data_IF_612930400774
#
_entry.id   IF_612930400774
#
_cell.length_a   1.000
_cell.length_b   1.000
_cell.length_c   1.000
_cell.angle_alpha   90.00
_cell.angle_beta   90.00
_cell.angle_gamma   90.00
#
_symmetry.space_group_name_H-M   'P 1'
#
loop_
_entity.id
_entity.type
_entity.pdbx_description
1 polymer ?
#
# COMPACT_ATOMS: atom_id res chain seq x y z
N UNK A 1 16.82 -13.93 -1.56
CA UNK A 1 16.53 -13.09 -2.04
C UNK A 1 16.76 -11.91 -2.96
N UNK A 2 16.37 -11.90 -4.03
CA UNK A 2 17.00 -11.23 -5.10
C UNK A 2 17.36 -9.17 -4.50
N UNK A 3 18.33 -8.31 -4.50
CA UNK A 3 19.22 -7.48 -4.27
C UNK A 3 17.59 -6.34 -4.53
N UNK A 4 16.98 -6.35 -5.55
CA UNK A 4 15.60 -5.54 -5.26
C UNK A 4 14.76 -6.11 -3.75
N UNK A 5 14.14 -7.26 -3.82
CA UNK A 5 13.24 -7.75 -3.22
C UNK A 5 14.02 -7.08 -1.52
N UNK A 6 15.32 -7.54 -0.97
CA UNK A 6 16.14 -6.87 -0.11
C UNK A 6 15.67 -5.28 0.48
N UNK A 7 16.53 -4.88 -0.73
CA UNK A 7 15.96 -3.11 -0.46
C UNK A 7 14.59 -2.64 -0.41
N UNK A 8 13.34 -3.29 -1.51
CA UNK A 8 12.15 -3.17 -0.95
C UNK A 8 11.50 -3.35 0.79
N UNK A 9 12.14 -4.39 0.70
CA UNK A 9 12.02 -5.13 2.46
C UNK A 9 12.09 -4.12 3.44
N UNK A 10 13.30 -3.69 3.21
CA UNK A 10 13.80 -2.78 3.83
C UNK A 10 13.31 -1.53 4.14
N UNK A 11 13.18 -1.41 3.01
CA UNK A 11 11.90 0.34 3.05
C UNK A 11 10.81 0.22 3.14
N UNK A 12 9.85 -0.93 2.81
CA UNK A 12 8.75 -1.71 4.20
C UNK A 12 8.88 -1.47 5.72
N UNK A 13 9.82 -2.03 6.07
CA UNK A 13 9.56 -2.19 7.37
C UNK A 13 10.13 -0.25 7.84
N UNK A 14 11.09 0.61 7.19
CA UNK A 14 11.04 1.48 7.45
C UNK A 14 9.75 2.27 7.75
N UNK A 15 8.84 2.17 7.21
CA UNK A 15 7.63 2.87 6.58
C UNK A 15 6.32 2.48 7.13
N UNK A 16 6.87 1.16 7.72
CA UNK A 16 4.76 0.57 8.05
C UNK A 16 5.28 -0.40 9.40
N UNK A 17 6.68 -0.91 10.06
CA UNK A 17 6.49 -1.69 10.98
C UNK A 17 6.55 -1.14 12.14
N UNK A 18 5.66 -2.08 13.21
CA UNK A 18 4.87 -1.59 14.21
C UNK A 18 4.30 0.32 14.15
N UNK A 19 3.90 0.79 12.87
CA UNK A 19 3.40 2.26 12.86
C UNK A 19 1.96 2.08 13.41
N UNK A 20 1.43 3.12 13.82
CA UNK A 20 -0.21 3.15 13.75
C UNK A 20 -0.85 3.92 12.31
N UNK A 21 -1.72 3.91 11.82
CA UNK A 21 -2.07 4.01 11.18
C UNK A 21 -3.76 4.79 11.56
N UNK A 22 -3.55 5.95 11.11
CA UNK A 22 -5.15 6.43 11.99
C UNK A 22 -6.55 6.41 10.93
N UNK A 23 -5.95 6.98 9.38
CA UNK A 23 -6.65 7.32 8.45
C UNK A 23 -6.36 6.63 7.37
N UNK A 24 -6.80 6.15 6.41
CA UNK A 24 -6.82 6.20 4.87
C UNK A 24 -7.18 7.95 4.58
N UNK A 25 -6.42 8.67 3.54
CA UNK A 25 -7.08 9.65 2.57
C UNK A 25 -7.00 9.39 1.44
N UNK A 26 -7.90 9.42 0.52
CA UNK A 26 -7.86 9.68 -0.67
C UNK A 26 -7.89 11.30 -1.03
N UNK A 27 -7.71 11.51 -2.58
CA UNK A 27 -7.64 12.71 -3.16
C UNK A 27 -8.75 12.46 -4.06
N UNK A 28 -9.34 14.12 -4.49
CA UNK A 28 -10.41 14.02 -5.24
C UNK A 28 -10.22 14.85 -6.14
N UNK A 29 -10.76 15.04 -7.15
CA UNK A 29 -10.44 16.55 -8.12
C UNK A 29 -11.68 17.88 -7.44
N UNK A 30 -11.11 18.65 -7.30
CA UNK A 30 -12.00 19.89 -7.13
C UNK A 30 -12.77 20.22 -8.15
N UNK A 31 -12.49 19.90 -9.28
CA UNK A 31 -13.52 20.44 -11.02
C UNK A 31 -15.14 19.74 -10.72
N UNK A 32 -14.60 18.55 -10.38
CA UNK A 32 -15.76 17.09 -10.82
C UNK A 32 -15.87 16.44 -9.49
N UNK A 33 -15.03 16.45 -8.25
CA UNK A 33 -15.39 15.59 -7.15
C UNK A 33 -14.59 14.06 -7.06
N UNK A 34 -14.33 13.64 -8.39
CA UNK A 34 -14.10 12.60 -9.04
C UNK A 34 -12.71 12.29 -8.08
N UNK A 35 -12.80 10.89 -7.92
CA UNK A 35 -11.75 10.00 -6.90
C UNK A 35 -10.41 9.75 -7.80
N UNK A 36 -9.18 10.31 -7.33
CA UNK A 36 -8.15 9.75 -7.98
C UNK A 36 -7.84 8.44 -7.63
N UNK A 37 -7.88 7.17 -8.51
CA UNK A 37 -7.49 5.97 -8.15
C UNK A 37 -6.20 5.87 -8.35
N UNK A 38 -5.14 6.18 -8.33
CA UNK A 38 -3.39 5.76 -8.65
C UNK A 38 -2.70 6.80 -7.57
N UNK A 39 -3.64 7.20 -6.60
CA UNK A 39 -3.14 7.91 -5.03
C UNK A 39 -3.49 7.85 -4.05
N UNK A 40 -2.55 7.13 -2.77
CA UNK A 40 -3.30 6.97 -1.44
C UNK A 40 -2.46 7.88 -0.58
N UNK A 41 -3.06 8.39 0.67
CA UNK A 41 -2.13 8.15 1.36
C UNK A 41 -2.54 7.78 2.87
N UNK A 42 -1.93 7.21 3.71
CA UNK A 42 -1.83 6.44 4.99
C UNK A 42 -1.20 7.63 6.25
N UNK A 43 -2.58 8.26 6.85
CA UNK A 43 -2.14 9.30 8.18
C UNK A 43 -2.13 8.24 9.06
N UNK A 44 -1.05 8.64 10.29
CA UNK A 44 -1.08 8.29 11.10
C UNK A 44 -0.96 9.27 13.09
N UNK A 45 -1.20 8.67 13.56
CA UNK A 45 -1.75 9.14 14.87
C UNK A 45 -1.32 10.32 15.00
N UNK A 46 0.28 10.79 14.59
CA UNK A 46 0.72 12.54 15.01
C UNK A 46 0.60 12.84 13.33
N UNK A 47 -0.10 12.53 12.46
CA UNK A 47 -0.47 13.73 11.21
C UNK A 47 0.35 13.11 10.28
N UNK A 48 1.81 12.70 10.77
CA UNK A 48 2.41 12.43 9.53
C UNK A 48 1.62 11.27 8.29
N UNK A 49 1.97 11.61 6.82
CA UNK A 49 1.51 10.24 6.22
C UNK A 49 2.72 9.62 5.69
N UNK A 50 1.68 8.61 4.83
CA UNK A 50 2.75 7.84 3.79
C UNK A 50 2.06 7.94 2.53
N UNK A 51 2.41 8.51 1.77
CA UNK A 51 1.77 8.44 -0.11
C UNK A 51 2.34 7.48 -0.71
N UNK A 52 1.88 7.05 -1.55
CA UNK A 52 1.55 6.05 -2.41
C UNK A 52 1.04 6.71 -3.93
N UNK A 53 1.90 6.36 -4.93
CA UNK A 53 1.22 6.86 -6.13
C UNK A 53 2.02 5.80 -7.30
N UNK A 54 0.73 5.39 -8.03
CA UNK A 54 1.19 4.53 -9.69
C UNK A 54 1.33 5.54 -10.43
N UNK A 55 1.96 4.84 -11.16
CA UNK A 55 2.07 5.35 -12.81
C UNK A 55 2.62 4.42 -13.72
N UNK A 56 2.11 3.48 -14.10
CA UNK A 56 2.63 1.99 -14.23
C UNK A 56 3.20 1.18 -13.59
N UNK A 57 4.72 1.01 -13.31
CA UNK A 57 5.45 -0.23 -12.57
C UNK A 57 6.21 -0.03 -11.48
N UNK A 58 5.89 -0.23 -10.42
CA UNK A 58 6.34 0.25 -8.90
C UNK A 58 5.52 1.52 -8.36
N UNK A 59 5.29 0.92 -7.51
CA UNK A 59 4.68 2.57 -6.08
C UNK A 59 5.98 3.37 -5.88
N UNK A 60 5.80 4.47 -6.32
CA UNK A 60 6.11 5.89 -5.22
C UNK A 60 5.62 6.03 -4.12
N UNK A 61 6.33 5.79 -2.79
CA UNK A 61 6.51 6.23 -1.75
C UNK A 61 6.63 7.72 -1.16
N UNK A 62 6.30 8.69 -0.28
CA UNK A 62 6.33 9.41 -0.10
C UNK A 62 5.86 9.86 1.42
N UNK A 63 6.89 10.56 2.59
CA UNK A 63 6.13 11.18 3.57
C UNK A 63 5.40 12.57 4.02
N UNK A 64 5.90 12.82 2.57
CA UNK A 64 5.20 14.55 3.06
C UNK A 64 3.72 14.18 2.09
N UNK A 65 2.84 15.39 2.83
CA UNK A 65 1.41 15.72 2.41
C UNK A 65 1.75 16.08 0.94
N UNK A 66 0.34 16.31 0.00
CA UNK A 66 0.10 16.26 -1.26
C UNK A 66 0.69 18.25 -1.08
N UNK A 67 -0.26 18.84 0.06
CA UNK A 67 0.06 19.97 -0.26
C UNK A 67 1.21 20.99 0.73
N UNK A 68 1.86 20.32 1.15
CA UNK A 68 2.90 20.50 2.16
C UNK A 68 4.54 20.48 0.62
N UNK A 69 4.66 19.19 0.28
CA UNK A 69 4.79 19.11 -1.11
C UNK A 69 4.83 18.33 -2.21
N UNK A 70 4.00 19.04 -3.25
CA UNK A 70 3.93 17.36 -4.69
C UNK A 70 4.58 17.21 -5.25
N UNK A 71 5.14 15.93 -4.35
CA UNK A 71 6.21 14.62 -4.42
C UNK A 71 5.20 13.94 -5.65
N UNK A 72 4.75 13.72 -5.94
CA UNK A 72 3.75 13.14 -7.06
C UNK A 72 3.60 13.82 -8.31
N UNK A 73 3.55 15.44 -8.31
CA UNK A 73 3.67 16.27 -9.32
C UNK A 73 1.42 16.32 -9.83
N UNK A 74 1.07 16.60 -8.80
CA UNK A 74 -0.38 16.20 -9.01
C UNK A 74 -0.77 17.73 -9.55
N UNK A 75 -0.49 18.48 -9.12
CA UNK A 75 -1.37 19.93 -9.67
C UNK A 75 -0.12 20.46 -10.75
N UNK A 76 0.00 19.74 -11.47
CA UNK A 76 0.61 19.86 -12.55
C UNK A 76 -1.01 18.81 -13.90
N UNK A 77 -1.14 18.25 -12.82
CA UNK A 77 -2.66 17.55 -13.97
C UNK A 77 -4.13 17.94 -13.22
N UNK A 78 -3.87 18.60 -11.83
CA UNK A 78 -5.23 19.04 -11.20
C UNK A 78 -5.34 20.13 -10.96
N UNK A 79 -6.34 20.92 -11.31
CA UNK A 79 -6.27 22.81 -10.56
C UNK A 79 -6.73 22.65 -9.34
N UNK A 80 -6.90 21.55 -9.02
CA UNK A 80 -7.30 21.97 -7.50
C UNK A 80 -7.62 19.83 -6.88
N UNK A 81 -7.31 20.02 -5.60
CA UNK A 81 -7.71 18.75 -5.01
C UNK A 81 -8.64 18.35 -3.38
N UNK A 82 -9.06 17.75 -3.23
CA UNK A 82 -9.81 17.35 -1.73
C UNK A 82 -9.39 15.87 -1.35
N UNK A 83 -9.34 16.52 -0.11
CA UNK A 83 -8.66 15.11 0.82
C UNK A 83 -10.12 14.81 1.49
N UNK A 84 -10.27 13.38 1.05
CA UNK A 84 -11.43 12.54 1.89
C UNK A 84 -10.74 11.38 2.73
N UNK A 85 -11.17 11.94 4.27
CA UNK A 85 -10.73 11.00 5.13
C UNK A 85 -11.54 9.77 5.67
N UNK A 86 -11.17 8.60 5.75
CA UNK A 86 -11.83 7.23 6.63
C UNK A 86 -10.45 6.52 7.49
N UNK A 87 -11.60 6.47 8.48
CA UNK A 87 -10.97 5.92 9.47
C UNK A 87 -10.78 4.67 9.63
N UNK A 88 -9.62 3.86 9.83
CA UNK A 88 -9.51 2.66 10.25
C UNK A 88 -8.49 2.08 11.36
N UNK A 89 -8.39 3.15 11.67
CA UNK A 89 -7.17 2.90 13.07
C UNK A 89 -6.72 1.92 13.78
N UNK A 90 -5.32 1.78 13.35
CA UNK A 90 -4.85 0.29 13.99
C UNK A 90 -2.97 0.09 13.79
N UNK A 91 -2.76 -1.00 14.27
CA UNK A 91 -0.71 -0.77 14.55
C UNK A 91 -0.73 -1.90 13.68
N UNK A 92 0.35 -1.54 12.63
CA UNK A 92 0.84 -2.38 11.99
C UNK A 92 1.74 -3.44 12.54
N UNK A 93 0.99 -4.84 12.65
CA UNK A 93 2.16 -5.76 13.38
C UNK A 93 2.41 -7.31 12.57
N UNK A 94 1.18 -7.06 11.30
CA UNK A 94 1.71 -8.05 9.98
C UNK A 94 1.59 -7.27 9.19
N UNK A 95 2.83 -7.69 7.69
CA UNK A 95 2.94 -7.13 6.75
C UNK A 95 3.34 -8.27 5.53
N UNK A 96 2.59 -8.62 4.80
CA UNK A 96 2.40 -9.54 3.94
C UNK A 96 3.13 -8.59 2.47
N UNK A 97 4.11 -8.90 1.39
CA UNK A 97 4.11 -8.38 0.44
C UNK A 97 4.11 -9.31 -0.77
N UNK A 98 3.35 -8.59 -2.07
CA UNK A 98 3.42 -9.67 -3.14
C UNK A 98 3.96 -8.55 -4.30
N UNK A 99 4.89 -10.02 -4.78
CA UNK A 99 6.27 -9.56 -5.75
C UNK A 99 5.72 -10.25 -6.92
N UNK A 100 5.88 -9.49 -8.22
CA UNK A 100 5.32 -10.85 -9.78
C UNK A 100 6.70 -11.57 -9.64
N UNK A 101 6.63 -12.71 -9.88
CA UNK A 101 7.31 -13.63 -10.28
C UNK A 101 8.31 -13.32 -11.63
N UNK A 102 7.59 -12.57 -12.63
CA UNK A 102 8.06 -12.44 -14.42
C UNK A 102 8.55 -10.84 -14.17
N UNK A 103 7.85 -10.06 -13.48
CA UNK A 103 8.68 -8.95 -13.36
C UNK A 103 9.05 -8.64 -11.97
N UNK A 104 10.48 -8.18 -11.85
CA UNK A 104 10.86 -8.12 -10.21
C UNK A 104 9.79 -6.59 -9.88
N UNK A 105 8.80 -6.92 -9.45
CA UNK A 105 7.83 -5.71 -8.74
C UNK A 105 6.97 -5.97 -8.05
N UNK A 106 7.01 -4.76 -7.32
CA UNK A 106 5.79 -4.75 -6.21
C UNK A 106 4.40 -5.12 -6.84
N UNK A 107 3.28 -6.19 -6.97
CA UNK A 107 2.12 -6.39 -7.25
C UNK A 107 1.02 -5.64 -5.64
N UNK A 108 1.40 -5.60 -4.78
CA UNK A 108 0.60 -4.81 -3.89
C UNK A 108 0.85 -5.04 -2.46
N UNK A 109 0.35 -5.00 -1.10
CA UNK A 109 0.51 -5.54 0.17
C UNK A 109 -0.59 -6.11 1.23
N UNK A 110 -0.47 -6.44 1.97
CA UNK A 110 -1.31 -6.46 2.98
C UNK A 110 -0.69 -6.50 4.63
N UNK A 111 -1.71 -5.00 4.78
CA UNK A 111 -1.14 -4.70 6.75
C UNK A 111 -2.29 -5.21 7.52
N UNK A 112 -1.61 -5.87 8.68
CA UNK A 112 -2.93 -6.08 9.62
C UNK A 112 -2.37 -6.20 11.23
N UNK A 113 -3.26 -5.67 12.14
CA UNK A 113 -2.81 -6.09 13.32
C UNK A 113 -2.31 -6.99 13.95
N UNK A 114 -1.84 -7.78 14.98
CA UNK A 114 -1.30 -8.95 15.63
C UNK A 114 -2.43 -9.74 15.42
N UNK A 115 -3.93 -9.91 15.67
CA UNK A 115 -4.91 -10.75 15.95
C UNK A 115 -5.73 -10.33 14.35
N UNK A 116 -5.48 -9.76 13.71
CA UNK A 116 -5.81 -9.33 12.43
C UNK A 116 -7.65 -9.53 11.93
N UNK A 117 -7.88 -8.48 13.38
CA UNK A 117 -8.88 -7.46 13.21
C UNK A 117 -9.46 -7.03 12.38
N UNK A 118 -8.22 -6.16 12.26
CA UNK A 118 -8.25 -4.79 11.43
C UNK A 118 -7.05 -5.06 10.50
N UNK A 119 -7.32 -5.06 8.70
CA UNK A 119 -6.71 -4.95 8.10
C UNK A 119 -6.95 -4.16 7.01
N UNK A 120 -5.50 -4.11 6.11
CA UNK A 120 -5.97 -3.37 4.97
C UNK A 120 -4.76 -4.06 3.52
N UNK A 121 -5.89 -4.56 2.61
CA UNK A 121 -4.97 -5.20 1.76
C UNK A 121 -4.83 -4.21 0.13
N UNK A 122 -3.59 -3.48 -0.21
CA UNK A 122 -3.42 -2.69 -1.45
C UNK A 122 -3.08 -3.80 -2.54
N UNK A 123 -3.48 -3.62 -3.50
CA UNK A 123 -3.14 -4.08 -5.22
C UNK A 123 -2.87 -2.69 -5.74
N UNK A 124 -1.68 -2.88 -6.42
CA UNK A 124 -1.32 -1.95 -7.98
C UNK A 124 -1.61 -2.34 -8.99
N UNK A 125 -2.72 -2.12 -9.64
CA UNK A 125 -2.78 -2.72 -11.05
C UNK A 125 -1.98 -1.21 -11.52
N UNK A 126 -2.62 -1.44 -13.49
CA UNK A 126 -1.86 -0.67 -14.42
C UNK A 126 -2.21 0.71 -14.42
N UNK A 127 -3.70 1.29 -13.97
CA UNK A 127 -3.54 2.36 -13.49
C UNK A 127 -4.82 2.82 -12.38
N UNK A 128 -4.71 1.98 -11.70
CA UNK A 128 -5.51 1.94 -10.14
C UNK A 128 -5.13 1.32 -8.84
N UNK A 129 -4.69 1.78 -7.91
CA UNK A 129 -4.74 1.23 -6.67
C UNK A 129 -5.86 0.70 -5.99
N UNK A 130 -6.05 -0.73 -5.50
CA UNK A 130 -7.28 -1.36 -5.39
C UNK A 130 -6.95 -1.70 -4.03
N UNK A 131 -8.12 -1.39 -3.30
CA UNK A 131 -7.83 -1.53 -1.88
C UNK A 131 -9.00 -2.61 -1.32
N UNK A 132 -8.52 -3.35 -0.40
CA UNK A 132 -9.76 -4.15 0.39
C UNK A 132 -9.21 -3.75 2.14
N UNK A 133 -10.65 -4.05 2.78
CA UNK A 133 -10.39 -3.01 4.36
C UNK A 133 -10.83 -4.32 4.95
N UNK A 134 -10.34 -4.91 6.28
CA UNK A 134 -10.68 -5.92 7.42
C UNK A 134 -11.10 -7.25 6.19
N UNK A 135 -10.40 -7.47 5.36
CA UNK A 135 -10.14 -8.54 4.79
C UNK A 135 -9.30 -9.45 5.24
N UNK A 136 -9.84 -10.74 4.91
CA UNK A 136 -8.84 -12.26 5.83
C UNK A 136 -7.92 -12.07 4.81
N UNK A 137 -6.58 -13.01 5.45
CA UNK A 137 -5.41 -13.47 4.56
C UNK A 137 -6.06 -13.95 3.45
N UNK A 138 -7.37 -15.15 3.85
CA UNK A 138 -7.38 -16.06 2.74
C UNK A 138 -8.33 -15.19 1.61
N UNK A 139 -9.26 -14.21 1.77
CA UNK A 139 -9.61 -13.10 1.12
C UNK A 139 -8.93 -12.50 -0.09
N UNK A 140 -7.76 -12.23 0.48
CA UNK A 140 -6.70 -11.31 0.14
C UNK A 140 -5.76 -12.24 -0.78
N UNK A 141 -5.60 -13.30 -0.75
CA UNK A 141 -5.20 -14.27 -1.48
C UNK A 141 -5.53 -14.52 -2.79
N UNK A 142 -7.09 -15.05 -2.46
CA UNK A 142 -8.43 -15.23 -3.33
C UNK A 142 -8.29 -14.17 -4.22
N UNK A 143 -7.84 -13.01 -4.12
CA UNK A 143 -8.20 -11.81 -5.03
C UNK A 143 -7.23 -11.82 -5.49
N UNK A 144 -5.78 -11.60 -5.45
CA UNK A 144 -4.17 -11.69 -5.75
C UNK A 144 -4.27 -12.99 -6.77
N UNK A 145 -4.99 -13.97 -6.66
CA UNK A 145 -5.17 -14.95 -7.63
C UNK A 145 -5.64 -15.43 -8.63
N UNK A 146 -6.80 -14.75 -8.33
CA UNK A 146 -7.62 -14.06 -9.55
C UNK A 146 -7.25 -13.38 -10.64
N UNK A 147 -6.49 -12.05 -10.14
CA UNK A 147 -5.66 -10.83 -10.94
C UNK A 147 -4.62 -11.95 -11.71
N UNK A 148 -3.65 -12.51 -10.87
CA UNK A 148 -2.35 -12.30 -11.31
C UNK A 148 -2.18 -14.27 -11.68
N UNK A 149 -2.86 -15.09 -11.46
CA UNK A 149 -2.60 -16.93 -11.26
C UNK A 149 -1.49 -16.94 -10.39
N UNK A 150 -1.65 -18.39 -9.75
CA UNK A 150 -0.91 -18.75 -8.02
C UNK A 150 0.72 -18.70 -8.64
N UNK A 151 0.97 -18.86 -9.76
CA UNK A 151 2.62 -19.02 -10.59
C UNK A 151 3.04 -17.65 -10.82
N UNK A 152 2.22 -16.17 -10.80
CA UNK A 152 2.20 -15.37 -11.36
C UNK A 152 3.01 -14.09 -10.28
N UNK A 153 3.22 -14.65 -8.60
CA UNK A 153 3.51 -14.06 -7.55
C UNK A 153 4.04 -14.93 -6.97
N UNK A 154 5.25 -14.27 -6.35
CA UNK A 154 6.09 -14.60 -4.41
C UNK A 154 5.48 -13.72 -3.45
N UNK A 155 5.20 -14.23 -2.18
CA UNK A 155 4.63 -13.61 -1.20
C UNK A 155 5.84 -13.60 0.18
N UNK A 156 6.31 -12.75 0.79
CA UNK A 156 6.94 -12.46 1.42
C UNK A 156 6.36 -11.85 2.99
N UNK A 157 5.81 -12.04 3.87
CA UNK A 157 5.53 -12.19 5.08
C UNK A 157 6.63 -11.65 6.56
N UNK A 158 6.03 -10.73 7.24
CA UNK A 158 6.87 -10.53 8.60
C UNK A 158 5.95 -10.21 9.34
N UNK A 159 5.70 -10.73 10.45
CA UNK A 159 4.96 -11.07 11.65
C UNK A 159 5.88 -9.95 12.71
N UNK A 160 5.21 -8.93 13.40
CA UNK A 160 5.73 -8.07 14.91
C UNK A 160 7.28 -9.17 15.46
N UNK A 161 8.33 -8.48 15.37
CA UNK A 161 9.44 -9.37 16.11
C UNK A 161 10.03 -10.49 15.27
N UNK A 162 9.78 -10.49 14.13
CA UNK A 162 10.38 -11.64 12.98
C UNK A 162 10.74 -10.92 11.88
N UNK A 163 11.89 -11.81 11.45
CA UNK A 163 12.50 -11.44 9.92
C UNK A 163 11.36 -11.76 9.01
N UNK A 164 12.08 -11.14 7.95
CA UNK A 164 11.12 -11.50 6.52
C UNK A 164 11.24 -12.83 6.42
N UNK A 165 9.95 -13.43 5.96
CA UNK A 165 10.00 -15.18 5.36
C UNK A 165 9.70 -14.92 4.17
N UNK A 166 9.95 -16.03 3.34
CA UNK A 166 9.12 -16.02 1.89
C UNK A 166 8.21 -17.64 2.32
N UNK A 167 7.28 -17.19 1.86
CA UNK A 167 5.75 -17.94 1.71
C UNK A 167 6.25 -18.73 0.30
N UNK A 168 6.45 -19.86 -0.15
CA UNK A 168 6.53 -20.94 -1.18
C UNK A 168 4.99 -21.38 -0.96
N UNK A 169 4.28 -20.82 -1.99
CA UNK A 169 2.63 -21.98 -2.39
C UNK A 169 2.91 -23.03 -2.32
#
# INVERSE_FOLDING_TARGET
MNNYIISFTKKFDYFFDKKEISNIIYLHDEDDNERLDHVLFLEKDNGDVIGLYIRGMNPLISVNRVYDLDDFNLFSSYEGLIECKENIKFKIEYIGLFFSTQYNELLGFYLANNDASSAIFILFLQDEIYIEKDCSKYEASRILEKRFSTEGFITYEKKCETDWRQLNF
#
